data_IF_636341064124
#
_entry.id   IF_636341064124
#
_cell.length_a   1.000
_cell.length_b   1.000
_cell.length_c   1.000
_cell.angle_alpha   90.00
_cell.angle_beta   90.00
_cell.angle_gamma   90.00
#
_symmetry.space_group_name_H-M   'P 1'
#
loop_
_entity.id
_entity.type
_entity.pdbx_description
1 polymer ?
#
# COMPACT_ATOMS: atom_id res chain seq x y z
N UNK A 1 63.35 5.69 47.83
CA UNK A 1 62.26 4.77 48.51
C UNK A 1 60.87 4.75 47.42
N UNK A 2 60.70 3.60 47.03
CA UNK A 2 59.76 2.97 46.21
C UNK A 2 58.51 3.10 47.48
N UNK A 3 57.46 3.23 46.70
CA UNK A 3 56.15 2.67 46.38
C UNK A 3 55.20 3.26 45.55
N UNK A 4 54.67 2.66 44.75
CA UNK A 4 53.51 1.76 43.91
C UNK A 4 52.74 2.41 43.33
N UNK A 5 52.36 2.79 41.98
CA UNK A 5 51.52 3.01 41.26
C UNK A 5 49.78 2.56 41.88
N UNK A 6 49.31 3.47 40.75
CA UNK A 6 47.60 3.00 41.20
C UNK A 6 46.87 3.90 39.88
N UNK A 7 46.81 2.92 38.64
CA UNK A 7 46.39 3.42 37.29
C UNK A 7 44.81 2.45 37.50
N UNK A 8 43.81 4.07 37.95
CA UNK A 8 42.52 3.74 37.99
C UNK A 8 42.12 4.06 36.74
N UNK A 9 42.04 2.60 35.42
CA UNK A 9 40.85 2.94 35.43
C UNK A 9 39.33 3.18 35.38
N UNK A 10 39.31 4.38 35.07
CA UNK A 10 37.76 4.66 34.77
C UNK A 10 37.21 4.08 33.91
N UNK A 11 36.02 3.03 33.44
CA UNK A 11 35.30 2.01 32.61
C UNK A 11 34.53 2.81 32.03
N UNK A 12 34.76 2.50 30.43
CA UNK A 12 34.37 2.90 29.30
C UNK A 12 32.80 2.02 29.36
N UNK A 13 32.13 2.30 30.75
CA UNK A 13 31.08 1.61 30.72
C UNK A 13 29.39 2.83 30.69
N UNK A 14 29.54 4.29 30.55
CA UNK A 14 28.82 5.26 30.26
C UNK A 14 28.50 5.30 28.69
N UNK A 15 29.25 4.36 28.26
CA UNK A 15 28.83 4.78 26.08
C UNK A 15 28.09 3.34 25.83
N UNK A 16 27.52 2.74 27.03
CA UNK A 16 26.82 1.56 26.36
C UNK A 16 24.99 1.41 26.70
N UNK A 17 24.47 2.59 27.39
CA UNK A 17 23.14 2.26 28.02
C UNK A 17 22.34 2.84 26.40
N UNK A 18 22.73 3.42 25.59
CA UNK A 18 21.69 4.23 24.75
C UNK A 18 21.35 3.54 23.42
N UNK A 19 22.06 1.93 23.49
CA UNK A 19 22.17 1.73 22.32
C UNK A 19 20.54 0.52 22.54
N UNK A 20 20.38 0.04 23.09
CA UNK A 20 19.22 -1.54 23.56
C UNK A 20 17.81 -1.14 23.17
N UNK A 21 17.37 0.18 22.84
CA UNK A 21 15.57 0.46 22.16
C UNK A 21 14.91 0.10 21.02
N UNK A 22 16.20 -0.76 20.01
CA UNK A 22 16.11 -0.95 18.89
C UNK A 22 15.09 -2.25 18.53
N UNK A 23 14.58 -3.21 19.75
CA UNK A 23 14.24 -4.14 19.70
C UNK A 23 12.48 -4.08 20.24
N UNK A 24 11.60 -3.32 20.07
CA UNK A 24 10.12 -3.12 20.18
C UNK A 24 10.00 -3.87 18.99
N UNK A 25 9.68 -5.20 19.36
CA UNK A 25 9.08 -5.68 17.78
C UNK A 25 7.85 -5.03 17.71
N UNK A 26 7.31 -4.73 16.58
CA UNK A 26 6.32 -4.39 16.13
C UNK A 26 5.29 -4.95 16.64
N UNK A 27 3.75 -4.61 17.26
CA UNK A 27 2.72 -5.05 17.97
C UNK A 27 2.50 -6.29 16.75
N UNK A 28 2.15 -7.83 16.89
CA UNK A 28 1.87 -8.74 15.36
C UNK A 28 0.67 -8.13 15.38
N UNK A 29 0.51 -7.59 14.32
CA UNK A 29 -0.82 -7.24 13.10
C UNK A 29 -2.11 -8.32 13.50
N UNK A 30 -3.02 -7.17 13.99
CA UNK A 30 -4.24 -8.30 14.48
C UNK A 30 -4.48 -9.08 12.91
N UNK A 31 -4.98 -10.07 12.95
CA UNK A 31 -5.74 -10.73 12.12
C UNK A 31 -6.24 -10.18 11.15
N UNK A 32 -7.41 -9.42 11.87
CA UNK A 32 -7.79 -8.97 11.03
C UNK A 32 -7.72 -7.62 10.45
N UNK A 33 -6.63 -6.95 10.49
CA UNK A 33 -5.67 -5.81 10.01
C UNK A 33 -4.90 -6.75 8.52
N UNK A 34 -4.48 -7.99 9.13
CA UNK A 34 -4.05 -8.42 7.48
C UNK A 34 -5.07 -8.90 6.60
N UNK A 35 -6.49 -8.78 6.91
CA UNK A 35 -7.59 -9.87 5.95
C UNK A 35 -7.66 -8.11 5.69
N UNK A 36 -8.14 -6.97 6.04
CA UNK A 36 -8.36 -5.79 5.69
C UNK A 36 -7.24 -5.36 4.76
N UNK A 37 -5.69 -5.53 4.87
CA UNK A 37 -4.38 -5.39 4.30
C UNK A 37 -4.51 -5.93 2.60
N UNK A 38 -4.78 -6.89 2.91
CA UNK A 38 -5.01 -8.23 1.63
C UNK A 38 -6.23 -7.78 1.01
N UNK A 39 -7.78 -7.12 1.36
CA UNK A 39 -8.67 -7.16 1.04
C UNK A 39 -8.27 -5.61 0.23
N UNK A 40 -7.72 -4.41 0.70
CA UNK A 40 -7.27 -3.49 -0.14
C UNK A 40 -6.69 -3.47 -1.34
N UNK A 41 -5.69 -4.43 -1.06
CA UNK A 41 -4.13 -5.04 -1.90
C UNK A 41 -5.29 -5.42 -3.42
N UNK A 42 -6.52 -6.71 -2.92
CA UNK A 42 -7.48 -7.14 -3.90
C UNK A 42 -8.27 -5.83 -5.04
N UNK A 43 -8.69 -4.80 -4.01
CA UNK A 43 -9.54 -4.18 -4.36
C UNK A 43 -9.01 -3.20 -5.26
N UNK A 44 -7.45 -2.46 -5.38
CA UNK A 44 -6.48 -1.74 -5.99
C UNK A 44 -5.53 -2.25 -7.07
N UNK A 45 -5.13 -3.91 -6.85
CA UNK A 45 -4.52 -4.09 -7.64
C UNK A 45 -4.87 -5.28 -8.13
N UNK A 46 -5.82 -6.35 -8.26
CA UNK A 46 -6.40 -7.52 -8.71
C UNK A 46 -7.67 -6.99 -9.64
N UNK A 47 -7.61 -8.09 -10.85
CA UNK A 47 -7.91 -8.01 -12.19
C UNK A 47 -8.97 -9.06 -12.23
N UNK A 48 -8.90 -10.62 -11.01
CA UNK A 48 -9.45 -11.11 -11.71
C UNK A 48 -9.47 -12.19 -12.66
N UNK A 49 -8.38 -11.47 -13.66
CA UNK A 49 -8.62 -12.09 -14.74
C UNK A 49 -9.43 -11.85 -16.01
N UNK A 50 -10.44 -10.19 -15.17
CA UNK A 50 -11.22 -9.85 -16.61
C UNK A 50 -10.84 -9.18 -17.54
N UNK A 51 -11.28 -7.69 -17.98
CA UNK A 51 -10.96 -7.14 -18.69
C UNK A 51 -9.50 -5.68 -18.13
N UNK A 52 -8.99 -6.09 -17.42
CA UNK A 52 -7.93 -5.29 -16.33
C UNK A 52 -8.82 -4.22 -15.52
N UNK A 53 -9.49 -4.50 -15.34
CA UNK A 53 -10.50 -3.03 -14.22
C UNK A 53 -10.40 -3.47 -13.36
N UNK A 54 -9.86 -3.16 -11.76
CA UNK A 54 -9.84 -3.16 -10.59
C UNK A 54 -11.02 -2.83 -10.01
N UNK A 55 -11.66 -3.34 -8.79
CA UNK A 55 -12.68 -2.60 -7.97
C UNK A 55 -12.24 -1.14 -7.62
N UNK A 56 -10.87 -0.39 -7.33
CA UNK A 56 -10.30 1.22 -7.90
C UNK A 56 -10.90 1.50 -9.27
N UNK A 57 -11.14 0.80 -10.08
CA UNK A 57 -11.12 1.59 -11.13
C UNK A 57 -12.70 2.44 -11.65
N UNK A 58 -13.81 1.69 -10.81
CA UNK A 58 -15.35 2.29 -10.72
C UNK A 58 -15.44 2.89 -9.25
N UNK A 59 -14.37 2.45 -8.05
CA UNK A 59 -14.37 3.36 -6.64
C UNK A 59 -12.86 3.49 -6.04
N UNK A 60 -12.95 4.83 -7.22
CA UNK A 60 -11.59 5.24 -7.12
C UNK A 60 -11.82 6.52 -5.54
N UNK A 61 -10.54 6.40 -4.99
CA UNK A 61 -10.27 7.07 -3.38
C UNK A 61 -10.42 7.93 -3.54
N UNK A 62 -9.87 9.07 -4.89
CA UNK A 62 -9.51 9.91 -4.78
C UNK A 62 -11.19 10.91 -5.20
N UNK A 63 -11.75 10.21 -5.47
CA UNK A 63 -13.31 10.61 -5.91
C UNK A 63 -14.34 9.55 -4.50
N UNK A 64 -14.11 9.45 -3.37
CA UNK A 64 -14.96 9.12 -2.54
C UNK A 64 -15.49 7.75 -2.80
N UNK A 65 -14.96 6.70 -3.44
CA UNK A 65 -15.21 5.38 -3.89
C UNK A 65 -16.55 5.98 -4.68
N UNK A 66 -16.92 6.90 -5.90
CA UNK A 66 -17.50 6.65 -7.12
C UNK A 66 -17.24 7.48 -8.37
N UNK A 67 -17.82 7.06 -9.18
CA UNK A 67 -17.73 8.02 -10.20
C UNK A 67 -18.96 8.66 -10.94
N UNK A 68 -18.76 10.09 -11.23
CA UNK A 68 -19.32 10.86 -11.34
C UNK A 68 -19.11 11.45 -13.21
N UNK A 69 -19.86 12.28 -13.98
CA UNK A 69 -19.30 12.58 -14.97
C UNK A 69 -18.28 13.81 -15.32
N UNK A 70 -17.77 14.25 -13.87
CA UNK A 70 -16.81 15.80 -13.71
C UNK A 70 -15.78 14.90 -13.89
N UNK A 71 -15.54 13.54 -12.48
CA UNK A 71 -14.66 13.15 -12.67
C UNK A 71 -14.31 12.10 -13.63
N UNK A 72 -15.19 11.32 -14.26
CA UNK A 72 -14.61 10.92 -15.64
C UNK A 72 -14.05 11.53 -16.70
N UNK A 73 -14.60 12.67 -17.18
CA UNK A 73 -14.14 13.76 -17.99
C UNK A 73 -12.62 14.07 -18.14
N UNK A 74 -12.06 14.21 -16.62
CA UNK A 74 -10.74 14.24 -16.26
C UNK A 74 -9.44 13.17 -16.50
N UNK A 75 -10.14 11.95 -16.61
CA UNK A 75 -9.37 10.79 -16.63
C UNK A 75 -8.64 10.82 -18.02
N UNK A 76 -7.59 10.29 -18.48
CA UNK A 76 -7.05 10.17 -19.37
C UNK A 76 -7.10 9.07 -20.55
N UNK A 77 -7.40 8.95 -21.57
CA UNK A 77 -7.90 7.94 -22.61
C UNK A 77 -7.58 6.37 -22.87
N UNK A 78 -6.34 6.44 -21.80
CA UNK A 78 -5.87 5.18 -21.84
C UNK A 78 -6.39 4.26 -20.48
N UNK A 79 -6.75 5.28 -19.32
CA UNK A 79 -7.66 4.57 -18.53
C UNK A 79 -8.24 3.60 -18.59
N UNK A 80 -7.85 2.53 -17.48
CA UNK A 80 -8.64 1.34 -17.95
C UNK A 80 -10.28 1.15 -17.61
N UNK A 81 -11.02 2.48 -17.28
CA UNK A 81 -12.30 2.27 -17.10
C UNK A 81 -12.84 2.89 -18.25
N UNK A 82 -11.91 2.95 -19.68
CA UNK A 82 -12.37 3.49 -21.21
C UNK A 82 -11.75 2.25 -21.59
N UNK A 83 -11.55 0.82 -21.21
CA UNK A 83 -10.99 -0.23 -21.64
C UNK A 83 -12.10 -0.79 -23.30
N UNK A 84 -13.26 -0.80 -23.08
CA UNK A 84 -13.65 -0.99 -24.03
C UNK A 84 -13.35 -0.06 -25.85
N UNK A 85 -12.96 1.19 -25.34
CA UNK A 85 -12.12 1.86 -26.52
C UNK A 85 -11.38 1.26 -27.39
N UNK A 86 -10.44 0.86 -26.10
CA UNK A 86 -9.16 -0.10 -27.00
C UNK A 86 -9.07 -0.83 -27.19
N UNK A 87 -9.37 -1.58 -26.57
CA UNK A 87 -9.69 -3.20 -26.61
C UNK A 87 -10.74 -4.19 -27.63
N UNK A 88 -10.35 -4.52 -29.07
CA UNK A 88 -11.32 -4.70 -29.68
C UNK A 88 -12.53 -5.90 -29.62
N UNK A 89 -11.83 -6.76 -28.36
CA UNK A 89 -12.85 -7.74 -27.68
C UNK A 89 -13.68 -7.43 -26.90
N UNK A 90 -13.84 -6.24 -26.65
CA UNK A 90 -14.81 -5.43 -25.82
C UNK A 90 -15.87 -4.18 -26.92
N UNK A 91 -15.84 -4.21 -27.83
CA UNK A 91 -16.33 -3.41 -28.60
C UNK A 91 -17.66 -3.36 -28.37
N UNK A 92 -18.42 -4.43 -28.86
CA UNK A 92 -19.64 -5.06 -28.81
C UNK A 92 -20.13 -4.92 -26.97
N UNK A 93 -21.46 -5.17 -27.18
CA UNK A 93 -21.85 -5.19 -26.02
C UNK A 93 -21.80 -4.94 -24.85
N UNK A 94 -20.11 -4.48 -24.47
CA UNK A 94 -19.90 -4.52 -23.39
C UNK A 94 -20.69 -3.13 -22.82
N UNK A 95 -20.97 -3.40 -21.29
CA UNK A 95 -21.28 -1.96 -20.67
C UNK A 95 -22.93 -1.44 -21.63
N UNK A 96 -23.63 -2.76 -21.92
CA UNK A 96 -24.44 -2.33 -22.38
C UNK A 96 -25.61 -2.26 -22.03
N UNK A 97 -26.62 -1.22 -21.27
CA UNK A 97 -27.83 -1.85 -20.96
C UNK A 97 -29.40 -2.25 -21.16
N UNK A 98 -28.95 -1.99 -22.74
CA UNK A 98 -30.23 -2.04 -22.86
C UNK A 98 -29.82 -3.49 -23.35
N UNK A 99 -29.12 -4.79 -23.36
CA UNK A 99 -28.76 -5.96 -23.68
C UNK A 99 -29.06 -6.72 -22.31
#
# INVERSE_FOLDING_TARGET
MVKRAAVLCVPWVLLAVVGLQACKSAPPSNPQSRLVAKGRDLFFNETFAGNGRTCGTCHPEENNFTIDPAFIARLPKDNPLFVAEFNPALKENFENPAL
#
